data_IF_667368610464
#
_entry.id   IF_667368610464
#
_cell.length_a   1.000
_cell.length_b   1.000
_cell.length_c   1.000
_cell.angle_alpha   90.00
_cell.angle_beta   90.00
_cell.angle_gamma   90.00
#
_symmetry.space_group_name_H-M   'P 1'
#
loop_
_entity.id
_entity.type
_entity.pdbx_description
1 polymer ?
#
# COMPACT_ATOMS: atom_id res chain seq x y z
N UNK A 1 8.93 -3.25 -4.71
CA UNK A 1 8.27 -1.94 -4.26
C UNK A 1 7.08 -2.41 -3.82
N UNK A 2 6.18 -2.14 -3.05
CA UNK A 2 4.58 -2.25 -2.46
C UNK A 2 4.36 -0.69 -2.55
N UNK A 3 3.58 -0.33 -3.47
CA UNK A 3 2.35 0.60 -3.49
C UNK A 3 1.48 0.51 -2.27
N UNK A 4 1.45 1.50 -1.68
CA UNK A 4 0.09 1.80 -0.41
C UNK A 4 -0.82 3.25 -0.71
N UNK A 5 -2.00 2.71 -0.60
CA UNK A 5 -3.11 3.81 -1.03
C UNK A 5 -3.83 4.28 0.60
N UNK A 6 -3.59 5.62 1.19
CA UNK A 6 -4.38 5.62 2.18
C UNK A 6 -5.31 6.34 2.15
N UNK A 7 -6.40 6.44 2.39
CA UNK A 7 -7.51 7.17 2.50
C UNK A 7 -7.90 8.42 3.66
N UNK A 8 -8.06 7.29 4.77
CA UNK A 8 -8.57 7.69 6.33
C UNK A 8 -7.93 6.76 7.37
N UNK A 9 -6.93 5.72 7.36
CA UNK A 9 -6.35 5.30 8.44
C UNK A 9 -4.75 4.93 7.74
N UNK A 10 -4.11 5.91 8.27
CA UNK A 10 -2.60 6.01 7.86
C UNK A 10 -2.25 4.65 8.78
N UNK A 11 -2.26 4.32 9.93
CA UNK A 11 -2.06 3.70 11.38
C UNK A 11 -1.63 2.45 10.77
N UNK A 12 -2.42 1.46 10.25
CA UNK A 12 -2.54 0.36 10.04
C UNK A 12 -1.34 -0.17 8.64
N UNK A 13 -1.37 0.85 7.93
CA UNK A 13 -0.74 0.96 6.50
C UNK A 13 1.10 0.70 6.96
N UNK A 14 1.12 2.18 8.06
CA UNK A 14 2.35 2.80 8.88
C UNK A 14 3.27 1.42 9.40
N UNK A 15 2.47 1.11 10.49
CA UNK A 15 2.92 -0.31 11.06
C UNK A 15 3.03 -1.37 10.25
N UNK A 16 2.40 -2.00 9.44
CA UNK A 16 2.96 -2.34 8.48
C UNK A 16 3.73 -2.55 7.43
N UNK A 17 4.32 -1.25 6.99
CA UNK A 17 5.19 -0.32 6.48
C UNK A 17 6.86 -0.72 7.40
N UNK A 18 6.75 -0.32 8.51
CA UNK A 18 8.07 -0.29 9.88
C UNK A 18 8.10 -1.97 10.01
N UNK A 19 7.24 -3.01 9.78
CA UNK A 19 7.86 -3.90 10.52
C UNK A 19 8.31 -4.41 9.49
N UNK A 20 7.89 -4.13 7.97
CA UNK A 20 8.62 -5.07 6.70
C UNK A 20 10.07 -3.78 6.37
N UNK A 21 10.10 -3.06 6.67
CA UNK A 21 11.07 -1.99 6.51
C UNK A 21 12.85 -2.50 6.49
N UNK A 22 12.70 -3.46 7.89
CA UNK A 22 13.88 -4.09 8.07
C UNK A 22 14.65 -5.36 6.90
N UNK A 23 13.57 -5.76 6.22
CA UNK A 23 13.41 -6.51 5.53
C UNK A 23 14.16 -6.23 3.86
N UNK A 24 14.11 -4.73 3.76
CA UNK A 24 14.55 -4.47 2.38
C UNK A 24 13.38 -3.47 1.72
N UNK A 25 12.23 -4.05 2.21
CA UNK A 25 11.31 -3.67 1.38
C UNK A 25 11.06 -2.13 1.04
N UNK A 26 10.72 -1.59 0.20
CA UNK A 26 10.57 -0.25 -0.57
C UNK A 26 9.29 -0.26 -0.22
N UNK A 27 8.42 1.17 0.26
CA UNK A 27 7.13 1.32 0.15
C UNK A 27 6.99 2.40 -0.41
N UNK A 28 6.02 2.88 -1.13
CA UNK A 28 6.01 3.83 -1.37
C UNK A 28 3.91 4.05 -0.88
N UNK A 29 3.87 5.14 -0.03
CA UNK A 29 2.56 5.90 0.58
C UNK A 29 1.86 6.99 -0.60
N UNK A 30 0.50 6.73 -1.13
CA UNK A 30 0.12 7.31 -1.93
C UNK A 30 -1.35 7.99 -0.74
N UNK A 31 -1.28 8.82 -0.52
CA UNK A 31 -2.27 9.80 0.76
C UNK A 31 -3.26 10.56 -0.41
N UNK A 32 -4.85 10.16 0.41
CA UNK A 32 -5.91 11.00 -0.91
C UNK A 32 -6.12 12.37 0.14
N UNK A 33 -5.68 13.44 -0.24
CA UNK A 33 -5.91 14.53 0.13
C UNK A 33 -5.07 15.14 0.58
N UNK A 34 -4.92 16.45 1.10
CA UNK A 34 -3.81 16.99 2.07
C UNK A 34 -3.65 16.84 3.24
N UNK A 35 -1.92 15.78 3.67
CA UNK A 35 -1.33 15.99 5.15
C UNK A 35 -2.08 16.82 6.12
N UNK A 36 -2.45 16.75 6.94
CA UNK A 36 -2.02 17.96 8.21
C UNK A 36 -0.22 18.00 8.41
N UNK A 37 -0.05 19.25 8.94
CA UNK A 37 1.21 19.10 8.94
C UNK A 37 1.89 18.39 10.28
N UNK A 38 1.13 18.20 11.20
CA UNK A 38 1.38 17.53 12.29
C UNK A 38 1.61 15.87 12.02
N UNK A 39 0.85 14.97 11.01
CA UNK A 39 1.00 13.99 10.66
C UNK A 39 1.98 13.84 9.27
N UNK A 40 2.67 14.99 8.92
CA UNK A 40 3.56 15.42 8.38
C UNK A 40 5.00 14.94 9.20
N UNK A 41 4.94 15.02 10.63
CA UNK A 41 5.89 15.21 11.40
C UNK A 41 6.14 13.97 12.01
N UNK A 42 4.82 13.18 12.17
CA UNK A 42 4.95 11.93 12.61
C UNK A 42 5.68 11.15 11.44
N UNK A 43 5.95 11.66 10.31
CA UNK A 43 6.49 10.69 9.18
C UNK A 43 8.03 11.29 8.95
N UNK A 44 8.67 10.74 10.08
CA UNK A 44 10.05 10.77 9.66
C UNK A 44 10.92 10.26 8.45
N UNK A 45 11.37 10.65 7.92
CA UNK A 45 12.10 10.02 6.59
C UNK A 45 12.80 8.20 6.78
N UNK A 46 11.97 7.35 7.34
CA UNK A 46 12.84 6.12 7.24
C UNK A 46 12.81 5.74 5.66
N UNK A 47 14.18 5.33 6.39
CA UNK A 47 15.25 4.73 4.73
C UNK A 47 13.99 3.57 4.42
N UNK A 48 13.73 3.66 2.82
CA UNK A 48 12.61 2.43 1.75
C UNK A 48 11.01 2.83 2.09
N UNK A 49 10.83 4.16 3.03
CA UNK A 49 9.16 4.35 2.74
C UNK A 49 9.43 5.50 2.58
N UNK A 50 8.58 6.08 1.40
CA UNK A 50 8.38 7.23 0.68
C UNK A 50 6.97 7.67 0.98
N UNK A 51 6.51 8.82 0.69
CA UNK A 51 4.89 9.09 0.77
C UNK A 51 4.83 10.62 0.01
N UNK A 52 3.48 10.43 -0.49
CA UNK A 52 3.10 11.02 -1.38
C UNK A 52 1.70 11.37 -1.07
N UNK A 53 1.10 12.98 -1.01
CA UNK A 53 0.16 13.39 -0.53
C UNK A 53 -0.36 13.78 -2.02
N UNK A 54 -2.02 13.18 -2.08
CA UNK A 54 -2.31 14.04 -3.69
C UNK A 54 -3.51 14.44 -3.61
N UNK A 55 -4.36 15.88 -4.02
CA UNK A 55 -5.36 16.36 -3.65
C UNK A 55 -6.38 15.10 -4.21
N UNK A 56 -7.09 15.11 -3.94
CA UNK A 56 -8.90 14.07 -4.51
C UNK A 56 -8.99 13.80 -5.71
N UNK A 57 -8.97 15.16 -6.37
CA UNK A 57 -9.34 15.27 -8.07
C UNK A 57 -8.12 14.60 -8.77
N UNK A 58 -6.90 14.50 -8.39
CA UNK A 58 -5.60 13.84 -8.87
C UNK A 58 -5.69 12.68 -8.45
N UNK A 59 -5.79 12.27 -7.20
CA UNK A 59 -5.26 10.73 -6.67
C UNK A 59 -5.55 9.48 -7.89
N UNK A 60 -6.72 9.53 -7.89
CA UNK A 60 -6.92 8.14 -9.41
C UNK A 60 -6.53 8.20 -10.68
N UNK A 61 -6.39 9.26 -11.06
CA UNK A 61 -5.21 9.55 -12.53
C UNK A 61 -3.95 9.22 -12.22
N UNK A 62 -3.50 10.05 -11.03
CA UNK A 62 -1.74 10.00 -10.71
C UNK A 62 -1.77 8.01 -10.37
N UNK A 63 -2.76 7.66 -9.09
CA UNK A 63 -2.61 5.88 -8.63
C UNK A 63 -2.45 4.83 -9.61
N UNK A 64 -3.47 5.36 -11.00
CA UNK A 64 -4.08 4.29 -12.03
C UNK A 64 -2.36 4.26 -13.21
N UNK A 65 -1.80 5.79 -13.08
CA UNK A 65 -0.26 5.66 -14.04
C UNK A 65 0.94 4.93 -13.31
N UNK A 66 0.86 5.32 -12.19
CA UNK A 66 1.98 4.92 -11.33
C UNK A 66 1.58 3.37 -10.99
N UNK A 67 0.59 2.68 -10.64
CA UNK A 67 0.14 1.18 -10.78
C UNK A 67 1.02 0.74 -12.50
N UNK A 68 0.26 0.88 -13.28
CA UNK A 68 0.73 0.85 -14.77
C UNK A 68 2.43 0.99 -14.67
N UNK A 69 2.56 1.83 -14.20
CA UNK A 69 4.35 2.38 -15.03
C UNK A 69 5.29 1.22 -14.06
N UNK A 70 4.83 1.53 -13.08
CA UNK A 70 5.64 0.16 -11.88
C UNK A 70 5.27 -1.00 -12.36
N UNK A 71 4.40 -1.26 -12.72
CA UNK A 71 3.80 -2.35 -13.18
C UNK A 71 4.86 -3.23 -14.31
N UNK A 72 4.51 -2.60 -15.63
CA UNK A 72 5.13 -2.11 -16.50
C UNK A 72 7.07 -2.57 -16.67
N UNK A 73 7.82 -1.82 -15.54
CA UNK A 73 8.77 -1.71 -15.07
C UNK A 73 9.25 -2.82 -14.50
N UNK A 74 8.63 -3.76 -13.79
CA UNK A 74 8.97 -4.51 -13.11
C UNK A 74 9.13 -4.73 -11.63
N UNK A 75 8.69 -3.00 -10.88
CA UNK A 75 9.21 -2.50 -9.64
C UNK A 75 8.13 -2.99 -8.60
N UNK A 76 6.62 -3.04 -8.92
CA UNK A 76 5.60 -3.30 -8.83
C UNK A 76 5.69 -4.76 -7.95
N UNK A 77 5.91 -4.77 -6.63
CA UNK A 77 5.67 -6.61 -5.81
C UNK A 77 4.21 -6.50 -5.58
N UNK A 78 3.29 -5.57 -5.10
CA UNK A 78 2.05 -5.36 -4.42
C UNK A 78 1.44 -4.18 -4.77
N UNK A 79 0.39 -4.19 -3.93
CA UNK A 79 -0.62 -2.85 -4.04
C UNK A 79 -1.52 -3.26 -2.61
N UNK A 80 -0.86 -1.91 -1.64
CA UNK A 80 -1.79 -2.18 -0.25
C UNK A 80 -2.68 -1.17 -0.43
N UNK A 81 -4.36 -1.07 0.61
CA UNK A 81 -4.85 -0.48 0.49
C UNK A 81 -5.51 -0.50 1.88
N UNK A 82 -5.62 1.11 2.24
CA UNK A 82 -6.58 0.75 3.96
C UNK A 82 -8.15 0.81 3.68
N UNK A 83 -8.76 0.98 2.13
CA UNK A 83 -9.91 1.31 2.15
C UNK A 83 -10.68 0.03 1.79
N UNK A 84 -11.82 -0.37 1.86
CA UNK A 84 -12.41 -1.42 1.45
C UNK A 84 -13.72 -0.82 -0.31
N UNK A 85 -13.88 0.49 -0.55
CA UNK A 85 -13.67 1.03 -1.70
C UNK A 85 -12.97 1.03 -2.96
N UNK A 86 -11.80 1.74 -2.28
CA UNK A 86 -10.08 1.94 -2.85
C UNK A 86 -9.48 -0.15 -3.44
N UNK A 87 -9.93 -0.93 -2.56
CA UNK A 87 -9.77 -2.41 -2.95
C UNK A 87 -10.72 -2.81 -3.73
N UNK A 88 -11.84 -2.35 -3.88
CA UNK A 88 -12.91 -2.84 -4.81
C UNK A 88 -12.66 -2.37 -6.26
N UNK A 89 -12.37 -1.27 -6.40
CA UNK A 89 -11.63 -0.51 -7.50
C UNK A 89 -10.12 -1.05 -8.33
N UNK A 90 -9.41 -1.09 -7.25
CA UNK A 90 -8.44 -2.02 -7.93
C UNK A 90 -8.24 -3.14 -8.13
N UNK A 91 -9.34 -4.11 -7.46
CA UNK A 91 -9.33 -5.56 -7.85
C UNK A 91 -9.62 -5.95 -9.37
N UNK A 92 -10.47 -4.96 -9.59
CA UNK A 92 -10.49 -4.76 -11.19
C UNK A 92 -9.45 -4.80 -12.32
N UNK A 93 -8.23 -4.02 -11.44
CA UNK A 93 -7.08 -3.72 -12.28
C UNK A 93 -6.04 -4.95 -12.11
N UNK A 94 -6.00 -5.15 -10.61
CA UNK A 94 -5.37 -5.84 -10.12
C UNK A 94 -5.24 -7.60 -10.72
N UNK A 95 -6.53 -7.91 -11.69
CA UNK A 95 -6.87 -9.01 -12.28
C UNK A 95 -5.77 -8.87 -13.61
N UNK A 96 -5.58 -7.58 -14.16
CA UNK A 96 -4.80 -7.48 -15.36
C UNK A 96 -3.34 -7.66 -14.90
N UNK A 97 -3.23 -6.65 -13.93
CA UNK A 97 -1.42 -6.40 -13.24
C UNK A 97 -1.29 -7.72 -13.32
N UNK A 98 -1.84 -8.51 -12.54
CA UNK A 98 -1.40 -9.75 -11.80
C UNK A 98 -0.39 -9.65 -10.68
N UNK A 99 -1.06 -8.59 -10.35
CA UNK A 99 -0.18 -7.75 -8.79
C UNK A 99 -1.14 -8.16 -7.69
N UNK A 100 -0.55 -8.85 -6.37
CA UNK A 100 -1.10 -9.03 -5.25
C UNK A 100 -1.64 -8.07 -4.57
N UNK A 101 -3.35 -7.57 -4.20
CA UNK A 101 -4.06 -6.77 -3.60
C UNK A 101 -4.35 -7.15 -2.06
N UNK A 102 -3.96 -6.14 -1.68
CA UNK A 102 -4.47 -6.50 0.05
C UNK A 102 -4.74 -5.40 0.66
N UNK A 103 -5.92 -5.69 1.30
CA UNK A 103 -6.76 -4.64 2.33
C UNK A 103 -5.91 -4.71 3.58
N UNK A 104 -5.41 -3.63 3.98
CA UNK A 104 -4.83 -3.17 5.70
C UNK A 104 -5.56 -2.31 6.89
N UNK A 105 -6.10 -2.95 7.79
CA UNK A 105 -6.76 -1.92 8.33
C UNK A 105 -6.55 -2.35 10.25
N UNK A 106 -7.05 -1.64 10.86
CA UNK A 106 -6.44 -1.98 11.89
C UNK A 106 -7.74 -2.40 13.11
N UNK A 107 -7.14 -3.35 13.47
CA UNK A 107 -8.06 -4.42 14.55
C UNK A 107 -7.65 -4.49 15.72
N UNK A 108 -8.12 -5.00 16.94
CA UNK A 108 -8.07 -5.05 18.28
C UNK A 108 -6.91 -5.07 18.85
N UNK A 109 -6.12 -6.06 17.90
CA UNK A 109 -4.57 -6.19 18.27
C UNK A 109 -3.34 -6.01 17.49
N UNK A 110 -3.50 -4.67 16.72
CA UNK A 110 -2.79 -4.02 15.89
C UNK A 110 -3.18 -4.22 14.08
N UNK A 111 -2.44 -4.41 13.48
CA UNK A 111 -3.15 -4.40 11.67
C UNK A 111 -3.40 -5.25 11.93
N UNK A 112 -4.15 -5.50 10.54
CA UNK A 112 -5.11 -6.80 10.00
C UNK A 112 -4.57 -6.85 8.52
N UNK A 113 -4.23 -7.92 8.26
CA UNK A 113 -4.58 -8.23 6.36
C UNK A 113 -5.33 -9.08 5.75
N UNK A 114 -6.06 -8.60 4.90
CA UNK A 114 -6.89 -9.44 4.04
C UNK A 114 -6.84 -9.57 2.51
N UNK A 115 -6.89 -10.57 1.64
CA UNK A 115 -7.38 -10.54 0.19
C UNK A 115 -8.57 -11.57 0.12
N UNK A 116 -8.95 -10.52 -0.90
CA UNK A 116 -10.41 -11.15 -1.17
C UNK A 116 -11.44 -11.60 -0.28
N UNK A 117 -11.31 -10.19 1.08
CA UNK A 117 -11.92 -10.22 2.36
C UNK A 117 -11.67 -11.87 3.17
N UNK A 118 -10.87 -12.33 2.82
CA UNK A 118 -10.41 -13.41 3.59
C UNK A 118 -8.85 -12.89 4.48
N UNK A 119 -8.84 -13.08 5.94
CA UNK A 119 -7.82 -12.80 6.97
C UNK A 119 -6.38 -13.19 6.15
N UNK A 120 -4.96 -12.73 5.72
CA UNK A 120 -4.22 -13.70 5.85
C UNK A 120 -2.88 -13.36 7.11
N UNK A 121 -2.20 -14.37 6.98
CA UNK A 121 -0.98 -13.92 8.06
C UNK A 121 -0.40 -13.16 7.38
N UNK A 122 0.63 -12.18 8.23
CA UNK A 122 1.90 -11.46 7.81
C UNK A 122 2.94 -12.13 7.25
N UNK A 123 3.66 -13.36 7.26
CA UNK A 123 4.08 -14.37 6.75
C UNK A 123 3.85 -15.03 5.17
N UNK A 124 2.92 -15.20 5.36
CA UNK A 124 1.91 -15.84 4.08
C UNK A 124 1.65 -14.69 3.31
N UNK A 125 1.89 -13.46 3.52
CA UNK A 125 1.34 -12.23 2.76
C UNK A 125 3.39 -11.71 2.30
N UNK A 126 3.99 -11.90 3.05
CA UNK A 126 5.52 -11.96 3.00
C UNK A 126 5.91 -12.75 1.68
N UNK A 127 5.35 -13.94 1.89
CA UNK A 127 5.71 -14.64 0.97
C UNK A 127 5.25 -14.47 -0.57
N UNK A 128 4.12 -14.34 -0.49
CA UNK A 128 3.29 -13.53 -1.94
C UNK A 128 4.12 -12.28 -2.51
N UNK A 129 4.33 -11.49 -1.38
CA UNK A 129 5.34 -10.19 -2.10
C UNK A 129 6.55 -10.59 -2.90
N UNK A 130 7.30 -11.51 -2.31
CA UNK A 130 8.42 -11.72 -2.45
C UNK A 130 8.91 -12.66 -3.41
N UNK A 131 7.78 -13.36 -4.33
CA UNK A 131 7.89 -14.47 -5.24
C UNK A 131 7.96 -13.84 -6.90
N UNK A 132 7.75 -12.12 -6.46
CA UNK A 132 7.69 -11.53 -7.60
C UNK A 132 8.97 -10.62 -8.04
N UNK A 133 9.60 -10.78 -7.35
CA UNK A 133 10.82 -9.69 -7.28
C UNK A 133 12.56 -10.74 -8.05
N UNK A 134 11.85 -12.17 -7.97
CA UNK A 134 12.88 -13.00 -9.41
C UNK A 134 12.25 -12.92 -10.67
#
# INVERSE_FOLDING_TARGET
>A
MVLSLVERGWQAARECSLELQPQGMEFLHIIKGRLDRAVRSLIEPWPHIRIISLPRTLFWPVVSALVLGLWLTGKLRALLVDNPRSYRRLSRVSGLVRVPLTLVQWGDAGYELSVDSAPITRAAWWTQVQRRGQ
#
